data_IF_401435721153
#
_entry.id   IF_401435721153
#
_cell.length_a   1.000
_cell.length_b   1.000
_cell.length_c   1.000
_cell.angle_alpha   90.00
_cell.angle_beta   90.00
_cell.angle_gamma   90.00
#
_symmetry.space_group_name_H-M   'P 1'
#
loop_
_entity.id
_entity.type
_entity.pdbx_description
1 polymer ?
#
# COMPACT_ATOMS: atom_id res chain seq x y z
N UNK A 1 9.18 12.89 -32.49
CA UNK A 1 8.24 12.88 -30.90
C UNK A 1 8.56 11.99 -30.37
N UNK A 2 8.95 11.93 -28.91
CA UNK A 2 8.54 10.47 -28.01
C UNK A 2 7.32 10.64 -27.71
N UNK A 3 6.86 9.37 -27.94
CA UNK A 3 4.98 9.03 -27.37
C UNK A 3 4.87 9.18 -25.70
N UNK A 4 4.11 10.01 -25.39
CA UNK A 4 3.94 9.89 -23.68
C UNK A 4 3.66 8.80 -23.27
N UNK A 5 4.32 8.48 -22.03
CA UNK A 5 4.00 7.09 -21.38
C UNK A 5 2.75 7.17 -20.98
N UNK A 6 1.83 6.02 -21.33
CA UNK A 6 0.37 5.89 -20.90
C UNK A 6 0.92 5.20 -19.44
N UNK A 7 1.02 6.20 -18.30
CA UNK A 7 0.34 6.04 -16.86
C UNK A 7 -0.72 4.83 -16.88
N UNK A 8 -0.45 3.71 -16.22
CA UNK A 8 -1.68 2.60 -16.04
C UNK A 8 -2.69 2.75 -15.41
N UNK A 9 -3.55 3.20 -16.16
CA UNK A 9 -5.27 3.30 -16.31
C UNK A 9 -5.93 2.56 -15.50
N UNK A 10 -6.30 2.15 -13.96
CA UNK A 10 -7.04 0.73 -14.09
C UNK A 10 -8.11 1.04 -14.93
N UNK A 11 -8.25 0.03 -15.79
CA UNK A 11 -9.39 -0.11 -16.84
C UNK A 11 -10.16 -1.37 -16.43
N UNK A 12 -10.05 -2.00 -15.18
CA UNK A 12 -10.45 -2.72 -14.93
C UNK A 12 -11.65 -2.21 -13.40
N UNK A 13 -12.86 -2.04 -13.59
CA UNK A 13 -13.81 -1.39 -12.84
C UNK A 13 -13.21 -2.20 -11.69
N UNK A 14 -13.00 -3.20 -11.62
CA UNK A 14 -13.07 -4.27 -10.14
C UNK A 14 -11.83 -3.53 -9.32
N UNK A 15 -10.52 -3.62 -10.06
CA UNK A 15 -8.92 -2.67 -9.70
C UNK A 15 -9.61 -1.89 -9.21
N UNK A 16 -10.23 -0.59 -9.60
CA UNK A 16 -10.08 0.70 -9.31
C UNK A 16 -11.42 0.81 -8.08
N UNK A 17 -12.06 -0.02 -7.57
CA UNK A 17 -12.76 -0.58 -6.02
C UNK A 17 -11.64 -0.59 -5.06
N UNK A 18 -10.52 -1.80 -5.49
CA UNK A 18 -9.65 -2.10 -4.43
C UNK A 18 -8.64 -0.81 -3.33
N UNK A 19 -8.96 0.53 -4.35
CA UNK A 19 -8.45 1.61 -3.71
C UNK A 19 -8.94 2.93 -3.61
N UNK A 20 -8.87 3.29 -2.02
CA UNK A 20 -9.46 4.47 -1.62
C UNK A 20 -8.74 6.09 -3.12
N UNK A 21 -10.15 6.89 -3.29
CA UNK A 21 -9.96 8.16 -3.98
C UNK A 21 -9.09 9.33 -2.91
N UNK A 22 -9.47 8.98 -1.62
CA UNK A 22 -8.09 9.86 -0.53
C UNK A 22 -7.38 10.39 -0.97
N UNK A 23 -6.56 11.64 -0.56
CA UNK A 23 -5.07 11.45 -0.74
C UNK A 23 -3.98 11.04 0.64
N UNK A 24 -3.23 10.10 0.30
CA UNK A 24 -2.93 9.30 1.35
C UNK A 24 -2.02 10.83 2.26
N UNK A 25 -1.06 11.37 1.46
CA UNK A 25 -0.31 12.43 2.78
C UNK A 25 -0.95 13.42 2.78
N UNK A 26 -2.50 13.55 2.89
CA UNK A 26 -3.39 14.15 3.77
C UNK A 26 -3.91 13.36 5.07
N UNK A 27 -4.35 12.38 4.75
CA UNK A 27 -4.73 11.37 6.07
C UNK A 27 -3.81 11.01 6.99
N UNK A 28 -2.34 10.51 6.58
CA UNK A 28 -1.19 10.18 7.27
C UNK A 28 -0.27 11.41 7.78
N UNK A 29 -0.42 11.41 8.84
CA UNK A 29 0.99 12.10 9.18
C UNK A 29 2.04 11.70 10.05
N UNK A 30 3.14 12.29 10.62
CA UNK A 30 3.98 11.80 11.00
C UNK A 30 5.12 10.73 10.12
N UNK A 31 5.08 10.13 9.12
CA UNK A 31 5.64 9.27 8.22
C UNK A 31 7.11 9.22 8.45
N UNK A 32 7.55 7.83 9.26
CA UNK A 32 8.68 7.29 9.79
C UNK A 32 9.05 6.26 9.35
N UNK A 33 9.83 6.10 8.73
CA UNK A 33 10.60 4.79 7.86
C UNK A 33 10.98 3.80 8.76
N UNK A 34 10.32 2.54 9.30
CA UNK A 34 10.77 1.33 10.33
C UNK A 34 11.20 0.29 9.75
N UNK A 35 11.01 0.19 8.45
CA UNK A 35 11.71 -1.01 7.43
C UNK A 35 11.74 -1.15 5.91
N UNK A 36 12.56 -1.26 4.70
CA UNK A 36 12.32 -1.37 3.50
C UNK A 36 12.68 -3.60 3.43
N UNK A 37 12.08 -3.15 2.37
CA UNK A 37 11.76 -4.53 1.63
C UNK A 37 12.13 -4.50 -0.19
N UNK A 38 12.09 -5.32 -0.54
CA UNK A 38 11.72 -5.91 -2.07
C UNK A 38 10.78 -4.84 -2.73
N UNK A 39 9.87 -4.40 -2.29
CA UNK A 39 8.70 -4.18 -3.31
C UNK A 39 8.57 -2.28 -2.60
N UNK A 40 9.17 -2.30 -1.21
CA UNK A 40 9.11 -0.42 -0.95
C UNK A 40 9.60 -0.49 0.08
N UNK A 41 8.93 0.61 1.27
CA UNK A 41 9.50 0.77 2.28
C UNK A 41 8.17 0.64 3.00
N UNK A 42 8.24 0.34 4.76
CA UNK A 42 7.01 0.74 5.70
C UNK A 42 7.26 1.70 6.29
N UNK A 43 6.50 2.91 6.57
CA UNK A 43 6.62 3.77 7.21
C UNK A 43 5.52 3.61 8.73
N UNK A 44 5.76 4.16 9.96
CA UNK A 44 5.33 4.45 11.20
C UNK A 44 4.29 5.31 10.87
N UNK A 45 2.41 5.39 10.54
CA UNK A 45 2.51 6.64 10.52
C UNK A 45 1.06 7.06 11.71
N UNK A 46 0.43 8.19 11.59
CA UNK A 46 -0.79 8.86 12.61
C UNK A 46 -1.34 9.06 11.32
N UNK A 47 -3.08 8.33 11.57
CA UNK A 47 -4.20 8.66 11.17
C UNK A 47 -4.70 9.44 11.36
N UNK A 48 -5.35 11.00 10.65
CA UNK A 48 -5.47 12.52 11.44
C UNK A 48 -7.40 11.53 11.30
N UNK A 49 -7.81 10.90 10.79
CA UNK A 49 -9.30 10.66 10.94
C UNK A 49 -9.51 10.31 11.73
N UNK A 50 -9.17 8.67 12.37
CA UNK A 50 -9.29 7.99 12.82
C UNK A 50 -8.78 8.22 14.88
N UNK A 51 -7.21 8.78 14.40
CA UNK A 51 -5.88 9.35 15.59
C UNK A 51 -5.25 7.82 15.67
N UNK A 52 -5.38 6.85 15.00
CA UNK A 52 -4.78 5.51 15.46
C UNK A 52 -3.35 5.82 14.98
N UNK A 53 -2.51 5.15 15.47
CA UNK A 53 -1.10 4.79 14.91
C UNK A 53 -1.39 3.25 13.82
N UNK A 54 -0.88 3.39 12.43
CA UNK A 54 -0.71 3.05 11.60
C UNK A 54 0.50 2.42 10.90
N UNK A 55 0.54 1.35 10.18
CA UNK A 55 1.79 1.02 9.47
C UNK A 55 1.40 1.46 8.02
N UNK A 56 2.51 1.90 7.21
CA UNK A 56 1.96 2.24 5.51
C UNK A 56 3.15 1.83 4.79
N UNK A 57 2.82 0.59 4.25
CA UNK A 57 3.79 0.48 3.08
C UNK A 57 3.24 1.09 2.01
N UNK A 58 4.46 1.64 1.66
CA UNK A 58 4.23 2.43 0.17
C UNK A 58 5.60 1.75 -1.03
N UNK A 59 4.72 1.31 -1.97
CA UNK A 59 5.01 0.61 -2.97
C UNK A 59 4.74 1.32 -4.51
N UNK A 60 6.45 1.66 -5.19
CA UNK A 60 6.45 2.18 -6.31
C UNK A 60 6.17 1.18 -7.69
N UNK A 61 5.79 1.31 -8.18
CA UNK A 61 5.34 0.14 -9.47
C UNK A 61 5.71 1.70 -10.98
N UNK A 62 6.89 2.22 -10.65
CA UNK A 62 7.10 3.03 -12.19
C UNK A 62 8.22 2.25 -12.52
N UNK A 63 8.85 2.32 -13.56
CA UNK A 63 9.64 1.97 -15.18
C UNK A 63 9.22 0.71 -15.36
N UNK A 64 10.06 -0.47 -16.68
CA UNK A 64 9.74 -1.10 -17.25
C UNK A 64 9.30 -2.42 -16.69
N UNK A 65 9.09 -2.51 -15.80
CA UNK A 65 8.64 -3.58 -14.83
C UNK A 65 7.42 -3.44 -14.39
N UNK A 66 6.67 -2.01 -14.98
CA UNK A 66 5.37 -1.63 -14.09
C UNK A 66 4.19 -2.67 -14.25
N UNK A 67 3.71 -2.87 -15.34
CA UNK A 67 2.92 -4.01 -15.39
C UNK A 67 3.11 -5.10 -14.31
N UNK A 68 4.32 -5.49 -14.56
CA UNK A 68 4.45 -6.71 -13.16
C UNK A 68 3.99 -6.45 -11.73
N UNK A 69 4.72 -5.24 -11.22
CA UNK A 69 4.73 -4.63 -10.17
C UNK A 69 3.33 -4.10 -9.30
N UNK A 70 2.99 -4.15 -10.99
CA UNK A 70 0.89 -3.78 -10.56
C UNK A 70 0.55 -4.98 -10.52
N UNK A 71 0.40 -5.95 -10.72
CA UNK A 71 0.08 -7.27 -10.72
C UNK A 71 0.32 -7.86 -9.28
N UNK A 72 1.56 -7.73 -8.92
CA UNK A 72 1.80 -8.23 -7.72
C UNK A 72 1.30 -7.03 -6.53
N UNK A 73 1.33 -5.87 -6.50
CA UNK A 73 0.51 -5.04 -5.72
C UNK A 73 -0.90 -5.20 -5.34
N UNK A 74 -1.97 -5.71 -6.59
CA UNK A 74 -3.23 -5.93 -6.71
C UNK A 74 -3.10 -7.30 -6.03
N UNK A 75 -2.65 -8.55 -6.08
CA UNK A 75 -2.67 -9.58 -5.59
C UNK A 75 -2.76 -9.53 -4.11
N UNK A 76 -1.04 -8.70 -3.37
CA UNK A 76 -0.92 -8.46 -2.19
C UNK A 76 -1.97 -7.47 -1.49
N UNK A 77 -2.71 -6.61 -2.12
CA UNK A 77 -4.25 -5.98 -1.21
C UNK A 77 -4.89 -7.32 -1.34
N UNK A 78 -5.40 -7.65 -2.55
CA UNK A 78 -6.40 -8.64 -2.38
C UNK A 78 -6.39 -9.76 -1.49
N UNK A 79 -5.06 -10.25 -0.94
CA UNK A 79 -4.75 -10.80 -0.39
C UNK A 79 -4.94 -10.71 1.23
N UNK A 80 -4.05 -9.13 1.73
CA UNK A 80 -4.58 -8.46 2.77
C UNK A 80 -5.99 -8.56 3.13
N UNK A 81 -6.79 -8.64 2.31
CA UNK A 81 -8.40 -7.95 2.55
C UNK A 81 -8.83 -9.19 3.01
N UNK A 82 -8.25 -10.93 2.93
CA UNK A 82 -9.27 -11.75 3.36
C UNK A 82 -8.02 -12.10 4.19
N UNK A 83 -6.83 -11.41 5.03
CA UNK A 83 -6.68 -11.49 5.86
C UNK A 83 -7.27 -10.75 6.60
N UNK A 84 -8.54 -11.32 8.29
CA UNK A 84 -9.09 -10.77 8.92
C UNK A 84 -8.94 -11.46 10.08
N UNK A 85 -7.89 -11.20 10.87
CA UNK A 85 -8.07 -12.42 12.29
C UNK A 85 -7.65 -11.41 13.49
N UNK A 86 -8.25 -11.65 14.91
CA UNK A 86 -8.16 -11.12 16.03
C UNK A 86 -6.84 -11.02 16.47
N UNK A 87 -5.79 -11.73 16.05
CA UNK A 87 -4.11 -11.85 16.18
C UNK A 87 -3.13 -11.63 14.91
N UNK A 88 -4.15 -10.87 13.79
CA UNK A 88 -2.99 -10.54 12.66
C UNK A 88 -3.55 -9.14 11.82
N UNK A 89 -2.30 -8.76 11.53
CA UNK A 89 -2.40 -7.70 10.60
C UNK A 89 -4.10 -7.05 10.16
N UNK A 90 -4.96 -5.86 10.63
CA UNK A 90 -5.80 -5.06 9.92
C UNK A 90 -5.54 -4.78 9.14
N UNK A 91 -6.28 -5.04 7.85
CA UNK A 91 -6.30 -3.42 6.58
C UNK A 91 -7.42 -3.15 6.64
N UNK A 92 -6.80 -1.78 6.85
CA UNK A 92 -7.50 -0.72 7.28
C UNK A 92 -8.06 0.09 5.43
N UNK A 93 -7.40 -0.04 4.25
CA UNK A 93 -7.11 0.86 3.23
C UNK A 93 -6.13 0.54 2.39
N UNK A 94 -6.19 0.54 0.85
CA UNK A 94 -5.23 0.95 0.08
C UNK A 94 -5.67 2.59 -0.74
N UNK A 95 -4.79 2.95 -0.98
CA UNK A 95 -5.04 4.81 -1.74
C UNK A 95 -3.52 4.54 -2.88
N UNK A 96 -4.00 4.82 -3.96
CA UNK A 96 -3.31 4.79 -4.98
C UNK A 96 -2.87 6.47 -5.48
N UNK A 97 -1.58 7.03 -5.57
CA UNK A 97 -0.93 8.14 -5.36
C UNK A 97 -0.22 7.88 -6.95
N UNK A 98 -0.38 8.70 -8.20
CA UNK A 98 0.60 8.66 -9.17
C UNK A 98 0.86 7.29 -9.66
N UNK A 99 2.59 6.63 -9.36
CA UNK A 99 2.65 5.46 -9.52
C UNK A 99 3.40 4.75 -8.47
N UNK A 100 2.66 4.99 -7.38
CA UNK A 100 2.91 4.69 -5.80
C UNK A 100 1.20 3.69 -5.35
N UNK A 101 1.72 2.49 -4.70
CA UNK A 101 0.57 2.23 -4.00
C UNK A 101 0.86 3.09 -2.40
N UNK A 102 -0.07 2.68 -1.68
CA UNK A 102 0.25 3.06 -0.04
C UNK A 102 -0.59 1.94 0.88
N UNK A 103 -0.23 0.71 1.08
CA UNK A 103 -1.26 0.04 1.90
C UNK A 103 -0.81 0.56 3.26
N UNK A 104 -2.30 0.98 4.00
CA UNK A 104 -2.63 1.10 5.27
C UNK A 104 -2.75 0.25 6.22
N UNK A 105 -1.86 -0.73 7.38
CA UNK A 105 -2.60 -1.50 8.28
C UNK A 105 -2.38 -1.26 9.25
N UNK A 106 -3.17 -1.64 10.77
CA UNK A 106 -2.87 -1.43 12.12
C UNK A 106 -1.93 -2.04 12.04
N UNK A 107 -0.83 -1.33 13.24
CA UNK A 107 0.14 -1.72 13.98
C UNK A 107 0.06 -2.51 15.02
N UNK A 108 0.16 -3.99 14.79
CA UNK A 108 -0.15 -4.92 16.06
C UNK A 108 1.23 -5.51 16.67
N UNK A 109 2.14 -4.71 17.84
CA UNK A 109 2.70 -4.80 18.35
C UNK A 109 3.02 -6.10 19.10
N UNK A 110 4.26 -7.09 18.12
CA UNK A 110 4.08 -8.56 18.48
C UNK A 110 5.08 -8.80 16.87
N UNK A 111 6.26 -8.60 16.77
CA UNK A 111 6.87 -9.48 15.77
C UNK A 111 6.82 -9.74 14.04
N UNK A 112 5.64 -8.43 13.92
CA UNK A 112 4.89 -8.66 12.44
C UNK A 112 6.04 -8.26 11.31
N UNK A 113 7.19 -7.19 11.86
CA UNK A 113 7.74 -6.29 10.49
C UNK A 113 8.39 -6.96 9.22
N UNK A 114 8.77 -8.43 9.81
CA UNK A 114 9.14 -9.40 8.26
C UNK A 114 7.84 -10.17 7.25
N UNK A 115 6.54 -10.00 8.41
CA UNK A 115 5.42 -10.15 7.15
C UNK A 115 4.66 -8.69 6.20
N UNK A 116 5.17 -7.83 6.98
CA UNK A 116 5.11 -6.41 5.98
C UNK A 116 5.93 -6.40 5.28
N UNK A 117 7.30 -6.50 5.58
CA UNK A 117 8.75 -6.46 4.74
C UNK A 117 8.91 -7.44 3.21
N UNK A 118 8.21 -8.51 3.50
CA UNK A 118 8.39 -9.73 2.46
C UNK A 118 6.96 -9.19 1.51
N UNK A 119 7.41 -10.10 0.20
CA UNK A 119 6.35 -10.27 -0.65
C UNK A 119 5.54 -11.49 0.17
N UNK A 120 3.97 -11.62 0.24
CA UNK A 120 3.33 -13.18 0.66
C UNK A 120 3.11 -13.56 -0.48
#
# INVERSE_FOLDING_TARGET
>A
MPASVRTGTPKDSEVSELFYRDDPEKLFTDLREIGHGSFGAVYFAHDVRSNEVVAIKKMSFSGKQSNEKWQDIIKEVKFLQKLRHPNTIEYKGCYLREHTAWVSVNIVIIGFLDCVVFPL
#
